data_IF_493368554688
#
_entry.id   IF_493368554688
#
_cell.length_a   1.000
_cell.length_b   1.000
_cell.length_c   1.000
_cell.angle_alpha   90.00
_cell.angle_beta   90.00
_cell.angle_gamma   90.00
#
_symmetry.space_group_name_H-M   'P 1'
#
loop_
_entity.id
_entity.type
_entity.pdbx_description
1 polymer ?
#
# COMPACT_ATOMS: atom_id res chain seq x y z
N UNK A 1 -16.71 25.54 25.24
CA UNK A 1 -15.29 25.16 24.60
C UNK A 1 -15.36 23.60 25.15
N UNK A 2 -15.86 23.07 23.73
CA UNK A 2 -15.75 21.41 24.95
C UNK A 2 -14.80 20.68 24.40
N UNK A 3 -14.27 20.39 24.81
CA UNK A 3 -12.92 19.26 25.04
C UNK A 3 -13.50 18.40 24.51
N UNK A 4 -13.43 17.45 23.04
CA UNK A 4 -13.69 17.03 22.71
C UNK A 4 -12.74 15.49 24.18
N UNK A 5 -13.35 14.28 24.60
CA UNK A 5 -12.39 13.59 25.22
C UNK A 5 -11.81 12.79 23.95
N UNK A 6 -10.36 12.40 24.18
CA UNK A 6 -9.83 11.41 23.51
C UNK A 6 -10.11 9.98 23.55
N UNK A 7 -11.52 9.64 23.19
CA UNK A 7 -11.84 8.55 22.36
C UNK A 7 -10.67 7.53 22.42
N UNK A 8 -10.34 6.96 23.13
CA UNK A 8 -9.34 5.73 22.76
C UNK A 8 -9.77 5.24 21.19
N UNK A 9 -8.14 4.49 20.73
CA UNK A 9 -8.31 4.27 19.10
C UNK A 9 -8.98 3.16 19.29
N UNK A 10 -9.38 2.36 17.94
CA UNK A 10 -10.04 1.45 18.05
C UNK A 10 -9.14 -0.03 17.80
N UNK A 11 -9.84 -0.51 19.07
CA UNK A 11 -8.26 -2.00 19.86
C UNK A 11 -7.76 -2.56 18.23
N UNK A 12 -9.35 -2.93 17.13
CA UNK A 12 -9.23 -3.73 16.60
C UNK A 12 -7.90 -3.05 14.91
N UNK A 13 -7.98 -1.90 15.12
CA UNK A 13 -6.68 -1.19 14.13
C UNK A 13 -5.59 -0.86 14.76
N UNK A 14 -5.75 -1.12 16.17
CA UNK A 14 -4.27 -1.00 17.49
C UNK A 14 -3.71 -2.35 16.64
N UNK A 15 -4.53 -3.60 16.95
CA UNK A 15 -4.03 -5.35 16.80
C UNK A 15 -3.65 -5.15 15.43
N UNK A 16 -4.24 -4.56 14.46
CA UNK A 16 -3.95 -4.62 13.07
C UNK A 16 -3.00 -4.34 12.58
N UNK A 17 -2.72 -2.86 13.08
CA UNK A 17 -1.29 -2.22 13.00
C UNK A 17 0.05 -2.32 13.83
N UNK A 18 -0.12 -3.57 14.96
CA UNK A 18 0.95 -4.48 15.58
C UNK A 18 0.93 -5.53 14.83
N UNK A 19 0.16 -6.11 14.18
CA UNK A 19 0.24 -7.21 13.21
C UNK A 19 1.16 -6.72 12.50
N UNK A 20 0.86 -6.05 11.45
CA UNK A 20 1.53 -5.28 10.32
C UNK A 20 3.11 -4.93 10.66
N UNK A 21 3.33 -4.10 11.74
CA UNK A 21 4.56 -4.22 12.33
C UNK A 21 5.45 -5.56 12.48
N UNK A 22 4.65 -6.62 12.86
CA UNK A 22 5.01 -7.54 12.89
C UNK A 22 5.53 -8.48 11.55
N UNK A 23 4.94 -8.36 10.93
CA UNK A 23 4.99 -8.67 9.41
C UNK A 23 6.14 -7.99 9.02
N UNK A 24 5.96 -6.51 8.80
CA UNK A 24 7.34 -5.73 7.74
C UNK A 24 8.23 -6.31 8.93
N UNK A 25 8.54 -6.44 9.86
CA UNK A 25 9.64 -6.29 10.90
C UNK A 25 10.35 -7.83 9.98
N UNK A 26 9.70 -9.31 10.39
CA UNK A 26 9.89 -10.30 9.68
C UNK A 26 10.23 -10.19 8.06
N UNK A 27 9.63 -9.47 7.36
CA UNK A 27 10.02 -9.33 6.10
C UNK A 27 10.72 -8.40 5.82
N UNK A 28 11.52 -7.61 6.13
CA UNK A 28 12.22 -6.66 5.90
C UNK A 28 13.69 -7.21 7.02
N UNK A 29 13.19 -7.94 7.88
CA UNK A 29 14.52 -7.66 9.02
C UNK A 29 15.09 -9.03 9.35
N UNK A 30 14.33 -9.89 9.04
CA UNK A 30 14.33 -11.67 9.77
C UNK A 30 14.80 -12.26 7.99
N UNK A 31 13.76 -11.81 7.35
CA UNK A 31 13.70 -12.80 6.02
C UNK A 31 14.17 -14.26 6.08
N UNK A 32 13.32 -15.49 6.77
CA UNK A 32 13.20 -16.43 6.64
C UNK A 32 12.70 -16.98 5.35
N UNK A 33 12.23 -16.45 5.01
CA UNK A 33 11.77 -16.89 3.60
C UNK A 33 11.55 -16.30 2.58
N UNK A 34 11.52 -16.88 1.32
CA UNK A 34 11.64 -15.96 0.13
C UNK A 34 10.00 -14.64 -0.13
N UNK A 35 10.46 -13.25 -0.40
CA UNK A 35 10.08 -12.28 -0.37
C UNK A 35 8.16 -12.48 -0.54
N UNK A 36 8.48 -12.99 -1.81
CA UNK A 36 6.69 -13.01 -2.52
C UNK A 36 6.37 -13.87 -1.63
N UNK A 37 6.20 -14.94 -1.15
CA UNK A 37 5.77 -15.43 -0.30
C UNK A 37 4.99 -15.21 1.42
N UNK A 38 6.27 -14.26 2.11
CA UNK A 38 6.16 -13.52 3.18
C UNK A 38 5.33 -12.31 2.73
N UNK A 39 5.46 -12.18 1.53
CA UNK A 39 4.23 -10.98 1.42
C UNK A 39 2.64 -11.20 1.13
N UNK A 40 3.03 -11.85 0.38
CA UNK A 40 1.39 -12.97 0.22
C UNK A 40 1.01 -13.69 1.53
N UNK A 41 1.51 -13.88 2.09
CA UNK A 41 0.99 -14.59 3.22
C UNK A 41 0.70 -13.35 4.57
N UNK A 42 1.50 -12.36 4.55
CA UNK A 42 1.13 -10.94 5.48
C UNK A 42 0.69 -10.24 4.92
N UNK A 43 0.38 -9.61 3.83
CA UNK A 43 -1.13 -8.93 2.84
C UNK A 43 -2.13 -9.69 2.82
N UNK A 44 -2.51 -11.14 3.00
CA UNK A 44 -3.80 -12.18 2.66
C UNK A 44 -4.35 -11.86 4.26
N UNK A 45 -3.39 -12.00 5.43
CA UNK A 45 -3.74 -12.43 6.85
C UNK A 45 -4.35 -11.09 7.31
N UNK A 46 -3.78 -9.66 7.03
CA UNK A 46 -4.41 -8.04 6.81
C UNK A 46 -5.46 -8.33 6.26
N UNK A 47 -5.96 -8.48 5.28
CA UNK A 47 -6.96 -8.60 4.51
C UNK A 47 -7.84 -9.00 5.11
N UNK A 48 -7.56 -10.37 5.01
CA UNK A 48 -8.73 -11.53 5.94
C UNK A 48 -9.33 -10.89 7.31
N UNK A 49 -8.45 -10.71 8.25
CA UNK A 49 -8.70 -9.86 9.33
C UNK A 49 -9.80 -8.36 9.30
N UNK A 50 -9.34 -7.41 8.13
CA UNK A 50 -9.93 -6.60 7.57
C UNK A 50 -11.47 -6.81 7.12
N UNK A 51 -11.45 -7.75 6.53
CA UNK A 51 -12.84 -8.34 5.93
C UNK A 51 -13.59 -9.12 7.06
N UNK A 52 -12.88 -9.69 8.05
CA UNK A 52 -14.03 -9.93 9.16
C UNK A 52 -14.35 -9.01 9.72
N UNK A 53 -13.21 -7.99 10.31
CA UNK A 53 -13.42 -6.93 11.14
C UNK A 53 -14.56 -5.86 10.66
N UNK A 54 -14.63 -5.41 9.68
CA UNK A 54 -15.46 -4.46 8.55
C UNK A 54 -16.90 -5.67 7.91
N UNK A 55 -16.92 -6.55 8.05
CA UNK A 55 -18.25 -7.66 7.39
C UNK A 55 -19.43 -6.84 7.21
N UNK A 56 -19.84 -6.13 8.03
CA UNK A 56 -21.01 -5.08 8.11
C UNK A 56 -21.03 -3.89 6.58
N UNK A 57 -19.68 -3.64 6.93
CA UNK A 57 -19.48 -2.23 5.85
C UNK A 57 -18.98 -2.69 4.07
N UNK A 58 -18.69 -4.27 4.24
CA UNK A 58 -18.13 -4.41 2.92
C UNK A 58 -19.19 -4.68 1.24
N UNK A 59 -19.95 -3.68 1.64
CA UNK A 59 -21.39 -3.22 0.42
C UNK A 59 -21.19 -1.57 0.09
N UNK A 60 -20.28 -1.29 0.78
CA UNK A 60 -20.16 -0.42 1.18
C UNK A 60 -18.49 0.54 0.62
N UNK A 61 -17.66 -0.97 1.13
CA UNK A 61 -16.08 -0.45 0.41
C UNK A 61 -15.95 -1.30 -0.87
N UNK A 62 -16.50 -2.19 -1.08
CA UNK A 62 -16.67 -2.81 -2.66
C UNK A 62 -17.51 -2.58 -3.36
N UNK A 63 -18.42 -1.38 -3.53
CA UNK A 63 -19.76 -0.91 -4.41
C UNK A 63 -18.79 -0.58 -5.78
N UNK A 64 -19.36 -1.01 -6.90
CA UNK A 64 -18.97 -1.27 -8.04
C UNK A 64 -19.40 0.00 -8.90
N UNK A 65 -18.38 0.88 -9.61
CA UNK A 65 -19.14 1.30 -10.69
C UNK A 65 -18.28 1.47 -11.98
N UNK A 66 -18.62 1.33 -13.12
CA UNK A 66 -18.19 0.75 -14.59
C UNK A 66 -17.07 1.95 -14.78
N UNK A 67 -16.89 2.76 -14.18
CA UNK A 67 -16.20 4.07 -14.24
C UNK A 67 -14.44 3.78 -13.23
N UNK A 68 -14.88 2.70 -12.63
CA UNK A 68 -13.68 2.25 -11.84
C UNK A 68 -12.91 1.56 -12.32
N UNK A 69 -13.13 0.96 -13.91
CA UNK A 69 -11.66 0.51 -14.78
C UNK A 69 -11.16 1.25 -14.93
N UNK A 70 -11.64 2.22 -15.94
CA UNK A 70 -10.94 3.31 -16.57
C UNK A 70 -10.36 4.28 -15.41
N UNK A 71 -10.84 4.48 -13.97
CA UNK A 71 -9.91 4.89 -13.48
C UNK A 71 -9.07 4.45 -12.65
N UNK A 72 -9.04 2.85 -12.47
CA UNK A 72 -7.88 2.42 -12.00
C UNK A 72 -6.70 2.50 -12.97
N UNK A 73 -6.99 1.87 -14.37
CA UNK A 73 -5.69 2.12 -15.18
C UNK A 73 -5.07 3.30 -15.65
N UNK A 74 -5.75 4.56 -15.25
CA UNK A 74 -5.90 5.73 -15.81
C UNK A 74 -4.38 6.13 -14.06
N UNK A 75 -5.34 5.71 -13.14
CA UNK A 75 -4.27 5.81 -11.79
C UNK A 75 -2.95 4.96 -11.81
N UNK A 76 -3.11 4.07 -12.29
CA UNK A 76 -1.66 3.00 -12.53
C UNK A 76 -0.50 3.99 -13.37
N UNK A 77 -1.48 4.49 -14.73
CA UNK A 77 -0.44 5.20 -15.54
C UNK A 77 0.15 6.48 -14.96
N UNK A 78 -0.73 6.91 -14.52
CA UNK A 78 -0.40 8.25 -13.45
C UNK A 78 0.74 8.09 -12.99
N UNK A 79 0.10 7.38 -11.80
CA UNK A 79 1.46 6.85 -10.77
C UNK A 79 2.83 6.43 -10.98
N UNK A 80 3.01 5.62 -12.63
CA UNK A 80 3.77 4.85 -13.03
C UNK A 80 4.51 6.33 -13.54
N UNK A 81 3.91 7.32 -13.86
CA UNK A 81 5.12 8.65 -14.53
C UNK A 81 5.55 9.24 -13.41
N UNK A 82 4.67 9.51 -12.08
CA UNK A 82 5.22 10.07 -10.98
C UNK A 82 6.22 9.39 -10.33
N UNK A 83 6.58 8.10 -10.28
CA UNK A 83 7.75 7.61 -9.85
C UNK A 83 8.71 7.71 -10.74
N UNK A 84 8.63 7.37 -12.03
CA UNK A 84 9.28 7.38 -13.07
C UNK A 84 10.28 8.96 -13.21
N UNK A 85 9.53 10.41 -12.77
CA UNK A 85 10.32 11.39 -13.29
C UNK A 85 10.46 11.29 -11.56
N UNK A 86 10.32 10.90 -10.35
CA UNK A 86 10.71 10.40 -8.98
C UNK A 86 12.41 10.04 -8.87
N UNK A 87 12.35 9.17 -9.67
CA UNK A 87 13.68 8.14 -10.03
C UNK A 87 14.54 9.24 -10.79
N UNK A 88 14.17 9.90 -11.92
CA UNK A 88 15.19 11.24 -12.59
C UNK A 88 15.55 11.86 -11.60
N UNK A 89 14.36 12.46 -11.32
CA UNK A 89 14.95 13.99 -9.99
C UNK A 89 16.05 13.40 -9.24
N UNK A 90 15.54 12.36 -8.01
CA UNK A 90 16.20 11.82 -6.95
C UNK A 90 17.74 11.59 -7.56
N UNK A 91 18.01 10.92 -8.71
CA UNK A 91 19.30 10.52 -9.19
C UNK A 91 19.79 11.86 -9.43
N UNK A 92 19.70 13.21 -9.68
CA UNK A 92 20.09 14.50 -9.57
C UNK A 92 20.62 14.78 -8.01
N UNK A 93 18.86 15.12 -7.27
CA UNK A 93 19.29 15.38 -6.06
C UNK A 93 19.84 14.84 -4.98
N UNK A 94 19.79 13.43 -5.02
CA UNK A 94 20.34 12.42 -3.82
C UNK A 94 21.58 11.57 -4.46
N UNK A 95 22.66 11.35 -3.70
CA UNK A 95 23.48 10.51 -4.71
C UNK A 95 23.64 9.33 -4.29
N UNK A 96 22.98 8.67 -3.01
CA UNK A 96 22.39 7.30 -2.70
C UNK A 96 20.97 6.94 -3.56
N UNK A 97 20.17 7.63 -4.24
CA UNK A 97 19.29 7.24 -4.36
C UNK A 97 18.71 6.08 -5.61
N UNK A 98 19.89 6.03 -6.83
CA UNK A 98 20.01 4.83 -8.05
C UNK A 98 20.63 3.91 -7.12
N UNK A 99 21.45 3.40 -6.28
CA UNK A 99 21.80 2.65 -5.24
C UNK A 99 20.57 1.92 -4.67
N UNK A 100 19.95 2.64 -3.59
CA UNK A 100 18.54 2.31 -3.12
C UNK A 100 18.10 1.61 -4.06
N UNK A 101 17.44 2.50 -5.10
CA UNK A 101 16.72 2.02 -6.16
C UNK A 101 17.16 0.69 -6.35
N UNK A 102 18.10 0.42 -6.70
CA UNK A 102 18.36 -1.12 -7.02
C UNK A 102 18.22 -2.13 -6.12
N UNK A 103 18.98 -1.89 -5.05
CA UNK A 103 18.34 -2.74 -3.93
C UNK A 103 17.39 -3.85 -3.54
N UNK A 104 16.50 -2.04 -4.22
CA UNK A 104 15.01 -2.79 -3.97
C UNK A 104 14.50 -3.79 -5.16
N UNK A 105 15.17 -3.73 -6.34
CA UNK A 105 14.85 -4.90 -7.08
C UNK A 105 15.68 -6.32 -7.02
N UNK A 106 16.92 -6.22 -6.49
CA UNK A 106 17.59 -7.32 -5.76
C UNK A 106 16.76 -7.53 -4.82
N UNK A 107 16.34 -7.14 -3.59
CA UNK A 107 15.37 -7.85 -2.08
C UNK A 107 14.41 -8.66 -3.30
N UNK A 108 13.30 -8.12 -4.49
CA UNK A 108 12.22 -8.28 -4.99
C UNK A 108 12.80 -9.93 -5.62
N UNK A 109 14.15 -9.83 -5.71
CA UNK A 109 14.67 -11.17 -6.48
C UNK A 109 14.25 -12.31 -6.98
N UNK A 110 14.09 -13.31 -7.88
CA UNK A 110 13.87 -14.75 -7.62
C UNK A 110 12.17 -14.86 -7.81
N UNK A 111 12.22 -16.03 -8.30
CA UNK A 111 10.28 -16.70 -8.55
C UNK A 111 10.26 -16.87 -10.24
N UNK A 112 9.28 -17.04 -10.66
CA UNK A 112 8.95 -17.04 -11.83
C UNK A 112 8.43 -16.00 -12.49
N UNK A 113 8.32 -14.89 -13.55
CA UNK A 113 8.10 -13.45 -13.45
C UNK A 113 6.11 -13.93 -13.87
N UNK A 114 5.57 -14.69 -14.19
CA UNK A 114 4.10 -14.87 -14.34
C UNK A 114 4.19 -15.39 -12.82
N UNK A 115 4.55 -16.12 -12.30
CA UNK A 115 3.95 -16.59 -10.37
C UNK A 115 3.87 -15.30 -10.01
N UNK A 116 4.97 -14.70 -9.93
CA UNK A 116 4.99 -13.14 -9.65
C UNK A 116 4.08 -12.21 -9.88
N UNK A 117 3.65 -12.13 -10.78
CA UNK A 117 2.48 -11.21 -11.79
C UNK A 117 1.52 -11.38 -11.14
N UNK A 118 0.55 -12.86 -11.04
CA UNK A 118 -0.05 -13.38 -10.56
C UNK A 118 -0.22 -12.82 -8.85
N UNK A 119 0.91 -13.29 -8.20
CA UNK A 119 0.43 -12.86 -6.98
C UNK A 119 0.45 -11.01 -6.74
N UNK A 120 1.20 -10.40 -7.78
CA UNK A 120 0.84 -9.00 -7.56
C UNK A 120 -0.14 -8.50 -7.78
N UNK A 121 -0.77 -9.32 -9.05
CA UNK A 121 -1.83 -8.60 -9.39
C UNK A 121 -3.11 -8.95 -8.65
N UNK A 122 -3.15 -10.52 -8.28
CA UNK A 122 -4.76 -11.31 -7.89
C UNK A 122 -4.34 -11.48 -6.08
N UNK A 123 -3.10 -10.96 -5.61
CA UNK A 123 -2.99 -11.06 -4.13
C UNK A 123 -2.67 -10.01 -3.20
N UNK A 124 -1.60 -9.42 -3.90
CA UNK A 124 -1.06 -8.27 -2.75
C UNK A 124 -1.41 -7.35 -3.04
N UNK A 125 -1.24 -6.92 -4.24
CA UNK A 125 -2.07 -5.34 -4.72
C UNK A 125 -3.34 -5.23 -3.98
N UNK A 126 -4.21 -6.36 -4.34
CA UNK A 126 -5.90 -6.20 -3.89
C UNK A 126 -5.82 -6.48 -2.32
N UNK A 127 -5.09 -7.21 -1.52
CA UNK A 127 -5.06 -7.43 -0.18
C UNK A 127 -4.42 -6.32 0.64
N UNK A 128 -3.66 -5.51 0.12
CA UNK A 128 -2.93 -3.72 0.25
C UNK A 128 -4.01 -2.78 0.62
N UNK A 129 -4.63 -2.85 -0.61
CA UNK A 129 -5.55 -1.92 -0.78
C UNK A 129 -6.91 -2.22 0.09
N UNK A 130 -7.28 -3.18 0.38
CA UNK A 130 -8.02 -3.70 1.16
C UNK A 130 -7.84 -3.56 2.90
N UNK A 131 -6.73 -3.48 3.32
CA UNK A 131 -6.10 -3.59 4.62
C UNK A 131 -6.14 -2.04 4.60
N UNK A 132 -5.15 -1.20 3.63
CA UNK A 132 -4.69 -0.14 4.42
C UNK A 132 -6.08 0.96 3.83
N UNK A 133 -6.47 1.21 2.94
CA UNK A 133 -7.51 1.62 2.32
C UNK A 133 -9.49 1.59 2.92
N UNK A 134 -9.45 0.32 2.99
CA UNK A 134 -10.23 -0.45 2.92
C UNK A 134 -10.71 -0.15 4.81
N UNK A 135 -9.49 -0.31 5.49
CA UNK A 135 -10.27 -0.66 7.04
C UNK A 135 -9.44 0.25 8.29
N UNK A 136 -7.23 0.57 7.55
CA UNK A 136 -6.76 1.36 8.33
C UNK A 136 -7.37 2.64 8.09
N UNK A 137 -7.28 3.51 6.82
CA UNK A 137 -7.55 4.77 6.30
C UNK A 137 -9.05 4.77 6.66
N UNK A 138 -10.20 3.97 6.35
CA UNK A 138 -11.42 4.00 6.86
C UNK A 138 -11.70 4.59 8.49
N UNK A 139 -11.27 3.93 9.07
CA UNK A 139 -11.28 3.85 10.12
C UNK A 139 -10.58 4.95 11.51
N UNK A 140 -9.80 4.76 10.53
CA UNK A 140 -9.03 6.78 11.42
C UNK A 140 -9.63 7.60 10.45
N UNK A 141 -10.38 7.85 9.48
CA UNK A 141 -11.26 8.47 9.18
C UNK A 141 -12.32 8.92 9.43
N UNK A 142 -13.36 8.00 9.72
CA UNK A 142 -14.37 7.76 10.84
C UNK A 142 -14.04 8.54 12.09
N UNK A 143 -12.93 8.66 12.79
CA UNK A 143 -12.48 9.42 13.99
C UNK A 143 -11.84 10.20 14.10
N UNK A 144 -11.03 10.28 13.23
CA UNK A 144 -10.23 12.05 12.87
C UNK A 144 -10.71 12.92 11.61
N UNK A 145 -11.78 12.41 11.01
CA UNK A 145 -12.11 13.17 9.49
C UNK A 145 -11.06 12.55 8.50
N UNK A 146 -11.96 12.90 7.49
CA UNK A 146 -11.58 12.21 6.00
C UNK A 146 -9.74 12.57 5.77
N UNK A 147 -9.84 13.98 6.02
CA UNK A 147 -8.08 14.13 5.63
C UNK A 147 -7.07 14.10 6.27
N UNK A 148 -7.17 13.69 7.60
CA UNK A 148 -5.95 13.55 8.84
C UNK A 148 -6.16 11.93 8.88
N UNK A 149 -7.72 11.48 8.54
CA UNK A 149 -7.31 9.85 8.53
C UNK A 149 -6.77 9.38 7.19
N UNK A 150 -6.48 9.98 6.18
CA UNK A 150 -5.58 9.43 5.23
C UNK A 150 -4.54 10.57 5.16
N UNK A 151 -4.20 11.16 5.70
CA UNK A 151 -3.08 11.76 6.31
C UNK A 151 -2.16 10.63 7.24
N UNK A 152 -2.72 9.79 8.33
CA UNK A 152 -2.33 9.35 9.19
C UNK A 152 -2.32 7.96 9.15
N UNK A 153 -2.79 6.97 7.94
CA UNK A 153 -2.56 6.48 6.97
C UNK A 153 -1.67 5.84 6.49
N UNK A 154 -1.37 6.93 5.62
CA UNK A 154 0.21 7.04 4.64
C UNK A 154 1.14 6.92 5.71
N UNK A 155 0.69 8.02 6.53
CA UNK A 155 2.58 8.12 7.47
C UNK A 155 2.87 7.12 7.98
N UNK A 156 1.79 5.85 8.55
CA UNK A 156 1.86 4.84 9.11
C UNK A 156 2.42 3.94 7.89
N UNK A 157 1.63 3.69 6.94
CA UNK A 157 2.07 2.75 5.72
C UNK A 157 3.55 2.96 5.21
N UNK A 158 3.90 4.38 5.36
CA UNK A 158 5.40 4.73 5.20
C UNK A 158 6.39 4.26 6.23
N UNK A 159 6.11 4.94 7.40
CA UNK A 159 6.88 4.06 8.66
C UNK A 159 7.13 2.76 8.57
N UNK A 160 6.16 1.84 8.52
CA UNK A 160 6.18 0.36 8.24
C UNK A 160 7.27 0.21 7.18
N UNK A 161 7.35 0.57 5.74
CA UNK A 161 8.01 0.28 4.56
C UNK A 161 9.58 0.95 5.09
N UNK A 162 9.71 1.86 6.08
CA UNK A 162 11.16 2.32 6.68
C UNK A 162 11.85 1.06 7.77
N UNK A 163 10.93 0.38 7.53
CA UNK A 163 11.92 -1.19 8.20
C UNK A 163 12.72 -1.96 7.14
N UNK A 164 12.41 -1.38 6.19
CA UNK A 164 13.63 -2.13 5.12
C UNK A 164 14.88 -1.42 5.17
N UNK A 165 14.92 -0.23 5.48
CA UNK A 165 16.54 0.48 5.45
C UNK A 165 16.90 1.09 4.64
N UNK A 166 15.39 1.03 3.72
CA UNK A 166 15.80 1.75 2.50
C UNK A 166 14.97 3.20 2.54
N UNK A 167 14.79 4.40 2.04
CA UNK A 167 15.14 5.55 2.18
C UNK A 167 14.29 5.13 0.91
N UNK A 168 14.77 5.70 -0.10
CA UNK A 168 13.60 5.56 -1.10
C UNK A 168 12.22 4.25 -1.43
N UNK A 169 12.50 3.77 -0.79
CA UNK A 169 11.84 2.52 -0.79
C UNK A 169 10.23 3.17 0.70
N UNK A 170 11.07 3.86 0.91
CA UNK A 170 9.92 4.58 2.45
C UNK A 170 9.66 5.70 2.00
N UNK A 171 9.94 6.84 1.13
CA UNK A 171 9.25 7.52 0.12
C UNK A 171 8.45 7.02 -0.90
N UNK A 172 8.66 5.92 -1.83
CA UNK A 172 7.90 5.74 -2.78
C UNK A 172 6.76 5.14 -1.71
N UNK A 173 6.37 4.45 -0.53
CA UNK A 173 5.59 4.02 0.19
C UNK A 173 4.41 5.04 0.31
N UNK A 174 5.01 6.45 0.55
CA UNK A 174 4.37 7.65 0.79
C UNK A 174 3.76 7.82 -0.03
N UNK A 175 4.34 8.00 -1.38
CA UNK A 175 3.71 8.97 -2.38
C UNK A 175 3.08 7.66 -2.83
N UNK A 176 2.89 6.51 -3.03
CA UNK A 176 1.87 6.08 -3.28
C UNK A 176 0.57 5.65 -2.34
N UNK A 177 0.75 5.90 -1.11
CA UNK A 177 0.16 5.84 0.10
C UNK A 177 -1.18 7.24 -0.09
N UNK A 178 -0.38 8.28 -0.51
CA UNK A 178 -0.30 9.58 -0.60
C UNK A 178 -1.54 9.21 -1.87
N UNK A 179 -0.98 8.72 -2.57
CA UNK A 179 -1.92 8.67 -4.24
C UNK A 179 -2.97 8.06 -3.79
N UNK A 180 -3.03 6.22 -3.73
CA UNK A 180 -3.94 5.50 -3.37
C UNK A 180 -4.98 6.04 -2.49
N UNK A 181 -4.52 6.20 -1.75
CA UNK A 181 -5.32 6.98 0.02
C UNK A 181 -6.09 8.01 -0.71
N UNK A 182 -6.00 8.95 -2.07
CA UNK A 182 -6.61 9.86 -2.32
C UNK A 182 -7.64 9.73 -3.10
N UNK A 183 -7.35 8.47 -3.72
CA UNK A 183 -8.21 7.61 -4.55
C UNK A 183 -9.23 7.05 -4.09
N UNK A 184 -8.47 6.73 -2.96
CA UNK A 184 -9.63 5.93 -1.89
C UNK A 184 -10.95 6.99 -1.35
N UNK A 185 -10.21 8.22 -0.88
CA UNK A 185 -11.05 9.53 -0.10
C UNK A 185 -12.37 10.04 -1.48
N UNK A 186 -11.73 9.67 -2.80
CA UNK A 186 -12.36 10.76 -3.47
C UNK A 186 -13.74 9.59 -4.32
N UNK A 187 -13.27 8.42 -3.99
CA UNK A 187 -14.80 7.42 -4.90
C UNK A 187 -14.95 6.44 -3.63
N UNK A 188 -14.41 6.08 -2.31
CA UNK A 188 -15.18 5.54 -1.34
C UNK A 188 -15.29 4.11 -1.37
N UNK A 189 -14.40 4.17 -2.46
CA UNK A 189 -14.39 2.10 -3.12
C UNK A 189 -13.02 1.87 -2.90
N UNK A 190 -12.50 0.43 -2.73
CA UNK A 190 -11.24 -0.43 -3.20
C UNK A 190 -10.78 -0.62 -4.28
N UNK A 191 -12.01 -0.97 -4.96
CA UNK A 191 -11.80 -1.12 -6.01
C UNK A 191 -11.08 -0.34 -7.52
N UNK A 192 -11.53 0.62 -7.05
CA UNK A 192 -10.59 1.60 -8.62
C UNK A 192 -8.78 1.61 -7.81
N UNK A 193 -8.67 1.54 -6.18
CA UNK A 193 -7.37 1.49 -6.17
C UNK A 193 -6.81 0.00 -6.18
N UNK A 194 -7.47 -0.88 -6.04
CA UNK A 194 -6.82 -2.14 -5.97
C UNK A 194 -6.89 -2.45 -7.63
N UNK A 195 -7.27 -1.87 -8.46
CA UNK A 195 -7.31 -1.94 -9.91
C UNK A 195 -5.62 -0.93 -10.66
N UNK A 196 -5.59 0.40 -10.00
CA UNK A 196 -4.37 0.64 -9.67
C UNK A 196 -2.99 0.34 -9.60
N UNK A 197 -3.38 -0.19 -8.16
CA UNK A 197 -2.09 -1.00 -7.43
C UNK A 197 -2.19 -2.24 -8.29
N UNK A 198 -2.49 -3.26 -8.73
CA UNK A 198 -2.42 -4.10 -9.58
C UNK A 198 -1.68 -3.92 -10.05
N UNK A 199 -2.18 -3.33 -11.38
CA UNK A 199 -1.64 -2.31 -12.39
C UNK A 199 -0.23 -2.04 -12.65
N UNK A 200 -0.01 -1.02 -11.30
CA UNK A 200 1.12 -0.15 -11.27
C UNK A 200 2.26 -1.68 -10.57
N UNK A 201 2.35 -2.06 -10.11
CA UNK A 201 2.77 -2.80 -9.45
C UNK A 201 3.48 -3.89 -10.86
N UNK A 202 2.30 -4.55 -11.53
CA UNK A 202 3.22 -5.44 -12.66
C UNK A 202 3.90 -4.20 -13.80
N UNK A 203 3.38 -3.04 -13.72
CA UNK A 203 4.28 -1.94 -14.63
C UNK A 203 5.51 -1.71 -14.04
N UNK A 204 5.71 -1.33 -12.67
CA UNK A 204 6.99 -0.82 -12.27
C UNK A 204 8.13 -2.33 -12.13
N UNK A 205 7.43 -3.16 -11.24
CA UNK A 205 8.03 -4.43 -10.85
C UNK A 205 8.45 -5.57 -12.14
N UNK A 206 7.96 -5.78 -13.15
CA UNK A 206 7.94 -6.40 -13.94
C UNK A 206 8.40 -5.81 -15.60
N UNK A 207 7.33 -4.75 -16.28
CA UNK A 207 6.99 -4.70 -17.76
C UNK A 207 8.30 -3.80 -17.52
N UNK A 208 8.14 -2.82 -17.45
CA UNK A 208 8.99 -1.44 -17.13
C UNK A 208 9.67 -0.75 -15.75
N UNK A 209 10.54 -2.14 -15.34
CA UNK A 209 11.45 -1.63 -14.50
C UNK A 209 12.11 -0.15 -14.15
N UNK A 210 12.15 0.40 -12.88
CA UNK A 210 12.61 1.98 -13.38
C UNK A 210 14.30 1.39 -12.66
N UNK A 211 14.87 1.02 -13.17
CA UNK A 211 16.51 1.05 -12.38
C UNK A 211 17.39 2.17 -12.66
#
# INVERSE_FOLDING_TARGET
METKVATKLDPRVVAALSLALVFWWIIFRWKPLNFWLEMSVASSTLAVCSLVWNRKNLAEIFHWKTSFVPIGILSALVLYGIFWTGHLVSGWILPFATGQVGTIYETLGGGSPLIVGLLLAAVIGPAEEIFWKGFVQRTLAQRLGPWQGWLSATVIYGALHALSGNFMLAMAALLAGLFWGLVYLRYGSVIPGIISHSLWDLLILLVAPIR
#
